data_IF_549124836278
#
_entry.id   IF_549124836278
#
_cell.length_a   1.000
_cell.length_b   1.000
_cell.length_c   1.000
_cell.angle_alpha   90.00
_cell.angle_beta   90.00
_cell.angle_gamma   90.00
#
_symmetry.space_group_name_H-M   'P 1'
#
loop_
_entity.id
_entity.type
_entity.pdbx_description
1 polymer ?
#
# COMPACT_ATOMS: atom_id res chain seq x y z
N UNK A 1 -20.03 -0.97 7.29
CA UNK A 1 -19.46 -1.80 8.12
C UNK A 1 -17.76 -1.82 7.90
N UNK A 2 -17.04 -1.72 9.19
CA UNK A 2 -15.83 -1.22 8.70
C UNK A 2 -14.65 -2.51 8.86
N UNK A 3 -13.59 -2.45 7.89
CA UNK A 3 -12.87 -3.55 8.20
C UNK A 3 -11.72 -3.04 9.20
N UNK A 4 -10.96 -4.44 9.63
CA UNK A 4 -9.91 -3.91 10.58
C UNK A 4 -8.44 -4.38 9.48
N UNK A 5 -7.40 -3.01 9.39
CA UNK A 5 -6.64 -2.96 9.02
C UNK A 5 -5.65 -3.28 9.87
N UNK A 6 -4.53 -4.41 9.43
CA UNK A 6 -3.32 -4.36 10.16
C UNK A 6 -2.24 -4.54 8.85
N UNK A 7 -1.40 -3.33 9.16
CA UNK A 7 0.08 -3.17 8.43
C UNK A 7 0.94 -4.23 9.07
N UNK A 8 1.46 -5.10 8.09
CA UNK A 8 2.68 -5.72 8.79
C UNK A 8 3.67 -5.38 9.02
N UNK A 9 5.04 -5.85 9.66
CA UNK A 9 5.93 -5.11 9.44
C UNK A 9 6.86 -4.46 8.63
N UNK A 10 6.60 -5.62 8.05
CA UNK A 10 7.62 -5.16 6.13
C UNK A 10 6.78 -4.01 6.11
N UNK A 11 5.99 -3.67 5.73
CA UNK A 11 4.81 -2.94 4.54
C UNK A 11 5.10 -1.70 5.51
N UNK A 12 5.41 -1.77 7.19
CA UNK A 12 5.57 -0.32 7.61
C UNK A 12 7.12 -0.08 7.09
N UNK A 13 8.38 -0.93 7.47
CA UNK A 13 9.46 -0.82 7.13
C UNK A 13 9.16 -0.18 5.80
N UNK A 14 9.08 -0.59 4.48
CA UNK A 14 8.50 -0.20 3.25
C UNK A 14 8.36 0.76 2.90
N UNK A 15 7.61 1.19 3.81
CA UNK A 15 6.79 2.52 4.11
C UNK A 15 7.92 3.82 4.22
N UNK A 16 8.48 3.58 5.45
CA UNK A 16 9.72 4.07 6.20
C UNK A 16 10.39 4.24 5.32
N UNK A 17 10.83 3.55 4.58
CA UNK A 17 11.92 3.61 3.50
C UNK A 17 11.74 4.97 2.40
N UNK A 18 10.93 4.81 2.07
CA UNK A 18 10.17 5.23 0.75
C UNK A 18 10.19 7.08 1.19
N UNK A 19 9.48 6.60 2.87
CA UNK A 19 9.63 8.42 3.37
C UNK A 19 11.09 9.34 3.72
N UNK A 20 11.68 8.13 3.68
CA UNK A 20 12.73 8.72 4.40
C UNK A 20 13.78 8.84 3.12
N UNK A 21 13.85 8.22 2.10
CA UNK A 21 14.43 8.46 0.74
C UNK A 21 13.26 9.68 0.25
N UNK A 22 12.46 9.75 0.37
CA UNK A 22 11.74 11.24 -0.23
C UNK A 22 12.28 12.49 0.15
N UNK A 23 12.79 12.21 1.46
CA UNK A 23 13.04 13.42 2.99
C UNK A 23 14.11 14.28 2.18
N UNK A 24 14.98 13.17 1.25
CA UNK A 24 16.47 13.74 0.93
C UNK A 24 15.96 14.64 -0.31
N UNK A 25 15.13 14.12 -1.12
CA UNK A 25 14.75 14.30 -2.52
C UNK A 25 13.41 15.57 -2.17
N UNK A 26 12.63 16.17 -1.22
CA UNK A 26 11.53 17.16 -0.84
C UNK A 26 10.86 16.78 0.19
N UNK A 27 11.06 17.72 0.83
CA UNK A 27 10.28 17.16 2.28
C UNK A 27 8.80 17.40 2.02
N UNK A 28 8.13 18.22 0.92
CA UNK A 28 6.65 18.53 0.62
C UNK A 28 6.15 17.39 0.18
N UNK A 29 7.38 16.19 -0.34
CA UNK A 29 6.96 15.22 -1.64
C UNK A 29 6.38 13.92 -0.55
N UNK A 30 7.75 13.91 0.80
CA UNK A 30 7.52 12.90 2.13
C UNK A 30 6.28 13.44 2.77
N UNK A 31 5.92 14.46 3.04
CA UNK A 31 4.77 14.46 3.61
C UNK A 31 3.63 14.32 2.86
N UNK A 32 3.51 14.42 1.45
CA UNK A 32 2.31 14.19 0.78
C UNK A 32 2.08 13.21 1.16
N UNK A 33 3.34 11.56 0.68
CA UNK A 33 2.99 10.53 0.53
C UNK A 33 2.59 9.89 1.86
N UNK A 34 2.90 10.61 2.95
CA UNK A 34 2.43 10.04 4.31
C UNK A 34 0.85 10.69 4.58
N UNK A 35 0.20 11.81 4.11
CA UNK A 35 -0.52 11.67 4.43
C UNK A 35 -1.68 11.35 3.54
N UNK A 36 -1.31 10.97 2.54
CA UNK A 36 -1.92 10.36 1.43
C UNK A 36 -1.96 8.99 1.39
N UNK A 37 -1.31 7.68 2.37
CA UNK A 37 -0.94 6.60 2.82
C UNK A 37 -2.07 6.57 4.03
N UNK A 38 -2.38 7.69 4.87
CA UNK A 38 -3.18 7.78 6.00
C UNK A 38 -4.62 7.64 5.31
N UNK A 39 -4.83 8.26 4.29
CA UNK A 39 -6.03 8.50 3.64
C UNK A 39 -6.49 7.17 2.67
N UNK A 40 -5.81 6.36 2.46
CA UNK A 40 -5.63 5.10 1.75
C UNK A 40 -6.20 3.52 3.15
N UNK A 41 -5.33 4.14 4.15
CA UNK A 41 -5.95 3.09 5.73
C UNK A 41 -7.42 3.59 5.20
N UNK A 42 -7.69 4.79 5.94
CA UNK A 42 -9.08 5.14 5.82
C UNK A 42 -10.29 4.61 4.78
N UNK A 43 -10.11 4.09 3.64
CA UNK A 43 -10.82 4.13 2.81
C UNK A 43 -10.59 2.41 2.99
N UNK A 44 -9.86 2.01 3.28
CA UNK A 44 -9.20 0.86 3.47
C UNK A 44 -10.41 -0.14 4.75
N UNK A 45 -10.48 0.74 5.49
CA UNK A 45 -11.06 0.03 6.45
C UNK A 45 -12.63 0.34 6.30
N UNK A 46 -13.15 1.30 5.41
CA UNK A 46 -14.51 1.05 4.52
C UNK A 46 -15.09 0.36 3.58
N UNK A 47 -13.91 0.07 3.20
CA UNK A 47 -14.30 -0.40 1.63
C UNK A 47 -13.15 -0.96 0.79
N UNK A 48 -12.26 -2.05 1.33
CA UNK A 48 -11.21 -2.56 0.66
C UNK A 48 -11.54 -3.01 -0.31
N UNK A 49 -12.70 -3.15 -1.00
CA UNK A 49 -13.24 -4.13 -2.19
C UNK A 49 -13.36 -2.87 -3.59
N UNK A 50 -13.25 -1.61 -3.58
CA UNK A 50 -12.98 -0.64 -4.00
C UNK A 50 -12.25 -0.72 -4.80
N UNK A 51 -10.96 -1.36 -4.66
CA UNK A 51 -9.18 -1.42 -5.11
C UNK A 51 -9.36 -2.98 -6.13
N UNK A 52 -8.03 -2.26 -7.22
CA UNK A 52 -8.48 -3.56 -8.38
C UNK A 52 -7.83 -4.45 -7.71
N UNK A 53 -7.96 -5.82 -8.59
CA UNK A 53 -7.06 -6.94 -8.00
C UNK A 53 -5.40 -6.45 -8.55
N UNK A 54 -4.68 -6.85 -7.74
CA UNK A 54 -2.97 -6.80 -8.07
C UNK A 54 -3.12 -8.35 -8.87
N UNK A 55 -2.40 -7.94 -10.48
CA UNK A 55 -2.22 -9.15 -11.14
C UNK A 55 -0.86 -9.45 -11.68
N UNK A 56 0.12 -9.59 -10.19
CA UNK A 56 1.68 -9.76 -10.48
C UNK A 56 1.80 -11.06 -10.37
N UNK A 57 2.20 -11.58 -11.43
CA UNK A 57 2.80 -12.82 -11.88
C UNK A 57 2.95 -13.82 -11.08
N UNK A 58 3.83 -12.78 -9.59
CA UNK A 58 4.36 -13.57 -8.47
C UNK A 58 3.84 -13.94 -7.57
N UNK A 59 2.17 -13.40 -7.76
CA UNK A 59 1.08 -13.52 -6.32
C UNK A 59 0.09 -14.50 -6.75
N UNK A 60 -0.75 -15.20 -5.67
CA UNK A 60 -1.66 -15.67 -6.43
C UNK A 60 -2.73 -15.05 -6.96
N UNK A 61 -3.40 -15.86 -7.88
CA UNK A 61 -4.46 -14.89 -8.55
C UNK A 61 -5.81 -14.34 -7.48
N UNK A 62 -5.87 -13.82 -8.29
CA UNK A 62 -7.23 -13.04 -6.83
C UNK A 62 -7.23 -13.00 -5.49
N UNK A 63 -6.29 -13.09 -5.11
CA UNK A 63 -6.09 -13.15 -3.43
C UNK A 63 -5.57 -11.22 -3.27
N UNK A 64 -4.92 -10.84 -3.76
CA UNK A 64 -4.52 -9.49 -3.38
C UNK A 64 -5.12 -8.38 -4.32
N UNK A 65 -5.41 -7.59 -3.86
CA UNK A 65 -5.82 -6.05 -4.12
C UNK A 65 -4.53 -4.94 -4.06
N UNK A 66 -4.63 -4.05 -5.01
CA UNK A 66 -3.64 -2.74 -4.49
C UNK A 66 -4.18 -1.59 -4.65
N UNK A 67 -3.89 -0.63 -4.02
CA UNK A 67 -4.78 0.67 -3.31
C UNK A 67 -2.96 1.66 -4.26
N UNK A 68 -3.05 2.09 -5.48
CA UNK A 68 -2.30 3.03 -5.70
C UNK A 68 -2.37 4.72 -4.87
N UNK A 69 -1.35 5.25 -4.68
CA UNK A 69 -1.41 6.85 -3.90
C UNK A 69 -0.32 6.78 -3.97
N UNK A 70 -0.37 8.50 -3.56
CA UNK A 70 0.57 9.76 -4.41
C UNK A 70 1.15 9.34 -5.37
N UNK A 71 0.69 8.72 -6.74
CA UNK A 71 0.48 8.65 -7.93
C UNK A 71 1.93 7.32 -8.45
N UNK A 72 2.52 7.13 -7.74
CA UNK A 72 3.35 6.16 -8.05
C UNK A 72 3.60 5.14 -6.65
N UNK A 73 2.76 5.02 -5.65
CA UNK A 73 3.26 3.90 -4.85
C UNK A 73 1.50 3.22 -4.94
N UNK A 74 1.99 1.89 -4.26
CA UNK A 74 0.91 0.96 -4.03
C UNK A 74 1.25 0.39 -3.26
N UNK A 75 0.03 -0.10 -2.19
CA UNK A 75 -0.48 -0.71 -1.24
C UNK A 75 -0.81 -1.70 -1.21
N UNK A 76 -0.36 -3.17 -1.51
CA UNK A 76 -0.43 -4.79 -1.82
C UNK A 76 -1.45 -5.22 -0.37
N UNK A 77 -2.00 -5.41 -0.60
CA UNK A 77 -3.23 -6.07 0.42
C UNK A 77 -4.04 -7.27 0.22
N UNK A 78 -4.51 -7.96 1.12
CA UNK A 78 -5.91 -9.09 0.62
C UNK A 78 -6.50 -9.07 1.74
N UNK A 79 -7.28 -9.55 1.94
CA UNK A 79 -8.50 -9.47 2.53
C UNK A 79 -9.09 -10.93 3.67
N UNK A 80 -9.32 -10.91 4.68
CA UNK A 80 -9.92 -12.17 5.21
C UNK A 80 -10.82 -11.97 6.19
N UNK A 81 -11.93 -12.61 5.75
CA UNK A 81 -13.42 -12.26 6.86
C UNK A 81 -13.23 -10.95 6.78
N UNK A 82 -13.39 -10.43 7.89
CA UNK A 82 -13.64 -8.63 7.64
C UNK A 82 -11.99 -8.13 8.33
N UNK A 83 -10.54 -8.80 8.00
CA UNK A 83 -9.73 -7.94 8.24
C UNK A 83 -9.02 -7.68 7.07
N UNK A 84 -8.13 -6.69 6.66
CA UNK A 84 -7.24 -6.31 5.45
C UNK A 84 -5.63 -6.36 6.49
N UNK A 85 -5.29 -7.27 5.29
CA UNK A 85 -3.93 -7.33 5.69
C UNK A 85 -3.10 -6.39 4.88
N UNK A 86 -2.05 -5.94 4.85
CA UNK A 86 -1.15 -5.07 4.55
C UNK A 86 0.43 -5.42 4.05
N UNK A 87 0.36 -6.05 3.38
CA UNK A 87 1.43 -7.22 2.97
C UNK A 87 2.90 -6.24 2.50
N UNK A 88 2.63 -4.98 1.47
CA UNK A 88 3.74 -4.54 0.99
C UNK A 88 3.14 -3.21 0.67
N UNK A 89 4.16 -2.37 0.84
CA UNK A 89 4.19 -0.68 0.12
C UNK A 89 5.64 -0.34 -0.92
N UNK A 90 5.28 -0.54 -2.15
CA UNK A 90 5.94 -0.37 -3.22
C UNK A 90 5.92 0.49 -3.98
N UNK A 91 7.12 0.98 -4.74
CA UNK A 91 6.83 2.03 -5.68
C UNK A 91 6.97 1.66 -6.86
N UNK A 92 6.11 1.96 -7.82
CA UNK A 92 5.78 1.70 -9.02
C UNK A 92 6.53 1.83 -10.26
N UNK A 93 7.18 2.91 -9.98
CA UNK A 93 8.44 3.24 -10.70
C UNK A 93 9.43 1.90 -10.78
N UNK A 94 9.98 1.41 -9.42
CA UNK A 94 10.62 0.20 -9.74
C UNK A 94 9.84 -0.69 -9.88
N UNK A 95 9.87 -1.06 -11.39
CA UNK A 95 9.56 -2.25 -11.89
C UNK A 95 9.56 -3.53 -11.75
N UNK A 96 10.20 -3.81 -10.58
CA UNK A 96 10.39 -4.75 -9.96
C UNK A 96 9.98 -5.40 -9.02
N UNK A 97 8.96 -5.75 -9.26
CA UNK A 97 8.99 -6.45 -8.16
C UNK A 97 9.53 -7.50 -8.39
N UNK A 98 11.07 -7.27 -8.42
CA UNK A 98 11.50 -8.28 -8.49
C UNK A 98 11.84 -8.93 -6.91
N UNK A 99 11.74 -9.30 -6.65
CA UNK A 99 11.65 -9.98 -5.78
C UNK A 99 12.79 -10.44 -5.63
#
# INVERSE_FOLDING_TARGET
MRYKVIVSRKATEMLINHIRFLSFVSVPASKALRDEFSSVLDKLKENPLQFQIEEDLNLPKNKYRRAIFAKRYKAVYCIEEKTVYRDAIIDCRQSLYTI
#
